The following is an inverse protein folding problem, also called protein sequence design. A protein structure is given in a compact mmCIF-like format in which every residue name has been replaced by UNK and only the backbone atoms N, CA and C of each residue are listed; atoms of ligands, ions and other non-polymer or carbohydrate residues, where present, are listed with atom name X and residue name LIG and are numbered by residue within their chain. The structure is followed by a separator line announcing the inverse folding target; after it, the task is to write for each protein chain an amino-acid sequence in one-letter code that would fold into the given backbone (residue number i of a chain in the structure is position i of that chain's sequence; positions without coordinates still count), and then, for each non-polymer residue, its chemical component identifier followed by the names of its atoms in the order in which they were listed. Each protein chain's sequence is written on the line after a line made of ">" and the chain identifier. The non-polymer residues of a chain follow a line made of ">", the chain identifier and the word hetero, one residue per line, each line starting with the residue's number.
data_IF_516895233130
#
_entry.id   IF_516895233130
#
_cell.length_a   1.000
_cell.length_b   1.000
_cell.length_c   1.000
_cell.angle_alpha   90.00
_cell.angle_beta   90.00
_cell.angle_gamma   90.00
#
_symmetry.space_group_name_H-M   'P 1'
#
loop_
_entity.id
_entity.type
_entity.pdbx_description
1 polymer ?
#
# COMPACT_ATOMS: atom_id res chain seq x y z
N UNK A 1 -8.72 10.11 -39.79
CA UNK A 1 -7.35 9.71 -40.63
C UNK A 1 -7.11 8.39 -40.23
N UNK A 2 -7.67 7.60 -41.74
CA UNK A 2 -7.56 5.97 -42.05
C UNK A 2 -5.58 6.20 -42.05
N UNK A 3 -5.41 4.98 -41.66
CA UNK A 3 -3.62 4.64 -41.93
C UNK A 3 -3.91 4.10 -43.25
N UNK A 4 -2.75 4.87 -44.05
CA UNK A 4 -2.63 4.61 -45.15
C UNK A 4 -1.96 3.54 -45.18
N UNK A 5 -2.62 2.41 -46.74
CA UNK A 5 -1.64 1.26 -46.65
C UNK A 5 -0.18 0.96 -46.53
N UNK A 6 0.33 2.37 -46.98
CA UNK A 6 1.53 2.56 -46.89
C UNK A 6 2.65 2.56 -45.23
N UNK A 7 1.83 2.81 -44.44
CA UNK A 7 2.11 3.07 -42.95
C UNK A 7 2.70 1.54 -42.53
N UNK A 8 3.71 1.00 -42.50
CA UNK A 8 4.80 -0.36 -42.16
C UNK A 8 4.43 0.25 -40.75
N UNK A 9 3.27 0.78 -40.03
CA UNK A 9 3.26 1.21 -38.70
C UNK A 9 3.02 -1.00 -37.99
N UNK A 10 4.05 -1.21 -37.12
CA UNK A 10 4.11 -2.29 -36.93
C UNK A 10 3.18 -2.88 -35.41
N UNK A 11 2.40 -3.52 -35.44
CA UNK A 11 1.58 -3.86 -34.26
C UNK A 11 2.25 -3.96 -32.84
N UNK A 12 1.82 -3.16 -32.14
CA UNK A 12 2.97 -3.59 -30.81
C UNK A 12 2.29 -3.01 -29.37
N UNK A 13 2.48 -3.48 -28.38
CA UNK A 13 1.70 -3.23 -26.76
C UNK A 13 3.20 -2.39 -26.16
N UNK A 14 2.71 -1.25 -25.84
CA UNK A 14 3.66 -0.57 -24.31
C UNK A 14 2.80 -0.62 -22.97
N UNK A 15 2.18 -1.73 -22.22
CA UNK A 15 1.70 -1.95 -21.26
C UNK A 15 2.17 -0.65 -20.17
N UNK A 16 1.11 0.01 -19.40
CA UNK A 16 1.30 0.74 -18.10
C UNK A 16 0.83 -0.14 -16.75
N UNK A 17 1.83 -0.18 -16.05
CA UNK A 17 2.03 -1.43 -14.98
C UNK A 17 2.03 -0.58 -13.94
N UNK A 18 0.71 -0.11 -13.11
CA UNK A 18 0.73 0.68 -11.86
C UNK A 18 1.34 -0.07 -10.38
N UNK A 19 2.01 0.13 -9.30
CA UNK A 19 2.39 -0.43 -8.23
C UNK A 19 1.98 0.18 -7.30
N UNK A 20 1.01 -0.19 -6.34
CA UNK A 20 0.64 0.96 -5.20
C UNK A 20 1.77 1.21 -4.32
N UNK A 21 1.70 1.61 -2.98
CA UNK A 21 2.34 1.40 -2.28
C UNK A 21 1.79 0.70 -0.52
N UNK A 22 2.42 0.48 0.32
CA UNK A 22 2.32 0.17 1.71
C UNK A 22 0.54 0.25 1.58
N UNK A 23 0.12 -0.42 2.51
CA UNK A 23 -1.24 -0.65 2.48
C UNK A 23 -1.90 -0.22 1.53
N UNK A 24 -1.38 0.24 0.03
CA UNK A 24 -2.16 0.12 -0.59
C UNK A 24 -2.75 -1.03 -1.33
N UNK A 25 -2.46 -2.35 -1.08
CA UNK A 25 -2.84 -3.58 -1.88
C UNK A 25 -4.36 -3.98 -1.09
N UNK A 26 -5.00 -4.75 -1.73
CA UNK A 26 -6.31 -5.34 -0.43
C UNK A 26 -5.75 -6.85 -0.20
N UNK A 27 -5.95 -7.46 0.84
CA UNK A 27 -5.34 -8.67 1.60
C UNK A 27 -6.52 -9.74 2.01
N UNK A 28 -6.51 -10.86 1.45
CA UNK A 28 -7.43 -11.86 2.05
C UNK A 28 -6.81 -12.65 2.91
N UNK A 29 -7.14 -13.39 3.94
CA UNK A 29 -7.02 -14.54 4.51
C UNK A 29 -6.21 -15.66 3.39
N UNK A 30 -5.60 -16.44 3.85
CA UNK A 30 -4.97 -17.35 2.16
C UNK A 30 -6.47 -18.43 2.74
N UNK A 31 -6.43 -18.81 3.62
CA UNK A 31 -7.12 -20.32 4.49
C UNK A 31 -8.73 -20.03 3.74
N UNK A 32 -9.08 -18.69 4.59
CA UNK A 32 -11.00 -18.61 4.23
C UNK A 32 -11.44 -18.20 3.04
N UNK A 33 -10.28 -17.33 2.51
CA UNK A 33 -10.52 -16.30 1.22
C UNK A 33 -11.11 -14.87 1.71
N UNK A 34 -11.46 -14.76 2.79
CA UNK A 34 -11.90 -13.85 3.59
C UNK A 34 -10.72 -12.84 3.50
N UNK A 35 -12.01 -11.59 3.12
CA UNK A 35 -11.00 -10.26 2.53
C UNK A 35 -10.34 -9.71 4.06
N UNK A 36 -9.35 -9.19 4.99
CA UNK A 36 -9.10 -8.89 5.95
C UNK A 36 -8.48 -7.56 5.89
N UNK A 37 -7.96 -7.08 4.61
CA UNK A 37 -7.68 -5.61 4.33
C UNK A 37 -8.27 -4.92 3.63
N UNK A 38 -9.09 -4.05 3.23
CA UNK A 38 -9.75 -3.35 1.99
C UNK A 38 -10.44 -2.00 2.75
N UNK A 39 -9.37 -0.73 2.68
CA UNK A 39 -9.43 0.45 3.47
C UNK A 39 -10.62 1.01 3.19
N UNK A 40 -11.33 0.85 1.67
CA UNK A 40 -12.53 1.66 1.26
C UNK A 40 -13.70 1.04 2.20
N UNK A 41 -13.63 0.20 2.84
CA UNK A 41 -14.63 -0.61 3.63
C UNK A 41 -14.72 0.15 5.19
N UNK A 42 -13.76 1.07 5.35
CA UNK A 42 -13.49 2.33 6.67
C UNK A 42 -13.92 2.82 6.81
N UNK A 43 -14.52 3.51 5.20
CA UNK A 43 -15.51 4.51 4.84
C UNK A 43 -16.93 4.72 4.68
N UNK A 44 -17.56 3.40 5.17
CA UNK A 44 -19.07 3.25 5.31
C UNK A 44 -19.56 4.33 6.43
N UNK A 45 -19.91 5.35 5.82
CA UNK A 45 -20.72 6.19 6.43
C UNK A 45 -22.02 5.61 6.81
N UNK A 46 -22.19 5.59 8.10
CA UNK A 46 -23.69 5.04 9.09
C UNK A 46 -24.68 5.99 8.29
N UNK A 47 -25.04 5.70 7.13
CA UNK A 47 -26.32 7.05 6.23
C UNK A 47 -27.23 6.19 5.34
N UNK A 48 -28.51 6.49 5.84
CA UNK A 48 -29.52 5.62 4.82
C UNK A 48 -29.24 5.63 3.38
N UNK A 49 -29.28 4.95 2.89
CA UNK A 49 -28.92 4.40 1.39
C UNK A 49 -29.35 5.70 0.32
N UNK A 50 -29.87 6.71 0.64
CA UNK A 50 -30.17 7.76 -0.33
C UNK A 50 -28.50 8.73 -0.76
N UNK A 51 -27.67 8.45 0.24
CA UNK A 51 -26.48 9.19 0.54
C UNK A 51 -25.51 8.67 -0.41
N UNK A 52 -25.87 7.18 -0.36
CA UNK A 52 -24.52 6.71 -1.59
C UNK A 52 -25.11 6.46 -2.78
N UNK A 53 -26.22 6.50 -3.22
CA UNK A 53 -26.67 6.90 -4.71
C UNK A 53 -26.60 8.62 -4.86
N UNK A 54 -27.14 9.49 -3.90
CA UNK A 54 -26.03 10.92 -4.11
C UNK A 54 -24.67 10.86 -4.14
N UNK A 55 -24.15 10.26 -3.12
CA UNK A 55 -22.49 10.22 -3.80
C UNK A 55 -22.05 9.68 -5.22
N UNK A 56 -22.72 8.74 -5.58
CA UNK A 56 -22.87 7.90 -6.55
C UNK A 56 -23.27 9.24 -7.81
N UNK A 57 -24.32 9.74 -7.83
CA UNK A 57 -24.64 11.07 -8.82
C UNK A 57 -23.57 11.69 -8.52
N UNK A 58 -23.16 12.79 -7.40
CA UNK A 58 -22.61 13.33 -7.02
C UNK A 58 -20.74 12.99 -7.53
N UNK A 59 -20.66 11.84 -7.69
CA UNK A 59 -19.01 11.31 -8.57
C UNK A 59 -19.50 11.39 -9.97
N UNK A 60 -20.64 10.96 -10.41
CA UNK A 60 -20.92 11.13 -11.94
C UNK A 60 -21.26 12.38 -12.66
N UNK A 61 -21.26 13.22 -11.82
CA UNK A 61 -21.41 14.51 -12.10
C UNK A 61 -20.39 15.06 -11.83
N UNK A 62 -19.70 15.30 -10.69
CA UNK A 62 -17.99 15.59 -10.65
C UNK A 62 -17.37 15.10 -12.30
N UNK A 63 -17.43 13.74 -12.40
CA UNK A 63 -16.48 13.41 -13.47
C UNK A 63 -17.08 13.64 -15.26
N UNK A 64 -18.56 14.03 -15.00
CA UNK A 64 -18.67 14.91 -16.26
C UNK A 64 -18.22 16.24 -16.03
N UNK A 65 -17.76 17.04 -15.11
CA UNK A 65 -17.26 18.18 -14.69
C UNK A 65 -15.87 18.07 -14.61
N UNK A 66 -15.05 17.20 -14.45
CA UNK A 66 -13.73 16.77 -15.29
C UNK A 66 -13.64 16.61 -16.53
N UNK A 67 -14.78 16.36 -17.32
CA UNK A 67 -14.12 15.95 -18.52
C UNK A 67 -14.57 17.59 -19.08
N UNK A 68 -14.91 18.56 -19.16
CA UNK A 68 -14.65 20.10 -19.23
C UNK A 68 -13.28 20.83 -19.23
N UNK A 69 -12.29 20.40 -18.24
CA UNK A 69 -11.36 20.99 -18.18
C UNK A 69 -9.99 20.47 -18.11
N UNK A 70 -9.42 21.23 -19.83
CA UNK A 70 -8.18 20.87 -20.49
C UNK A 70 -6.61 20.64 -19.50
N UNK A 71 -5.71 20.59 -20.31
CA UNK A 71 -4.80 19.38 -20.02
C UNK A 71 -3.88 19.28 -19.08
N UNK A 72 -3.10 20.52 -18.13
CA UNK A 72 -2.02 20.73 -17.94
C UNK A 72 -2.06 20.67 -16.15
N UNK A 73 -3.54 20.76 -15.43
CA UNK A 73 -3.37 21.43 -13.99
C UNK A 73 -3.64 20.17 -13.71
N UNK A 74 -4.19 18.69 -13.77
CA UNK A 74 -4.46 17.89 -13.64
C UNK A 74 -3.01 17.11 -12.39
N UNK A 75 -2.02 16.49 -12.97
CA UNK A 75 -1.06 15.80 -12.16
C UNK A 75 -0.66 16.96 -11.09
N UNK A 76 -0.76 18.49 -10.85
CA UNK A 76 -0.70 18.91 -9.46
C UNK A 76 -1.92 18.87 -8.84
N UNK A 77 -2.72 19.13 -9.21
CA UNK A 77 -4.54 18.48 -9.09
C UNK A 77 -4.49 17.49 -8.08
N UNK A 78 -4.06 16.40 -8.70
CA UNK A 78 -3.88 14.95 -8.26
C UNK A 78 -2.95 14.99 -7.20
N UNK A 79 -1.50 15.20 -7.02
CA UNK A 79 -0.86 15.38 -6.19
C UNK A 79 -1.47 16.35 -5.11
N UNK A 80 -1.71 17.42 -5.02
CA UNK A 80 -2.68 18.30 -4.08
C UNK A 80 -3.83 17.34 -3.50
N UNK A 81 -4.46 16.70 -4.29
CA UNK A 81 -5.21 15.53 -3.87
C UNK A 81 -5.10 14.64 -2.89
N UNK A 82 -3.80 13.96 -3.32
CA UNK A 82 -3.39 13.12 -2.50
C UNK A 82 -2.61 13.16 -1.28
N UNK A 83 -2.21 14.73 -1.60
CA UNK A 83 -1.76 15.43 0.20
C UNK A 83 -2.55 15.67 0.74
N UNK A 84 -4.28 16.78 0.45
CA UNK A 84 -4.73 16.54 1.19
C UNK A 84 -5.71 15.79 1.61
N UNK A 85 -5.39 14.00 1.30
CA UNK A 85 -6.33 13.32 1.65
C UNK A 85 -5.34 12.30 2.58
N UNK A 86 -4.17 12.56 2.65
CA UNK A 86 -3.58 11.96 3.50
C UNK A 86 -3.05 12.90 4.79
N UNK A 87 -2.68 14.22 4.54
CA UNK A 87 -2.35 15.23 5.21
C UNK A 87 -3.67 16.47 5.54
N UNK A 88 -4.55 15.90 6.72
CA UNK A 88 -5.46 17.19 7.28
C UNK A 88 -6.86 16.93 7.10
N UNK A 89 -7.72 16.24 7.69
CA UNK A 89 -9.43 16.18 8.11
C UNK A 89 -9.46 17.72 8.85
N UNK A 90 -9.90 18.96 8.53
CA UNK A 90 -9.79 19.56 9.42
C UNK A 90 -11.60 19.59 10.12
N UNK A 91 -11.40 19.21 11.85
CA UNK A 91 -12.66 19.46 12.60
C UNK A 91 -13.54 20.15 11.96
N UNK A 92 -15.11 19.52 12.00
CA UNK A 92 -16.01 20.21 12.21
C UNK A 92 -16.91 19.46 12.47
N UNK A 93 -17.38 19.51 13.83
CA UNK A 93 -18.38 19.41 14.62
C UNK A 93 -19.89 19.63 14.40
N UNK A 94 -20.60 18.61 15.28
CA UNK A 94 -22.60 18.96 15.79
C UNK A 94 -23.45 18.76 14.23
N UNK A 95 -24.22 18.05 14.89
CA UNK A 95 -25.64 17.77 14.41
C UNK A 95 -26.66 16.26 14.25
N UNK A 96 -26.68 16.37 15.56
CA UNK A 96 -28.17 15.20 15.68
C UNK A 96 -29.47 15.61 15.42
N UNK A 97 -30.03 14.97 14.73
CA UNK A 97 -31.10 14.85 14.98
C UNK A 97 -32.30 14.17 14.12
N UNK A 98 -33.34 13.15 14.67
CA UNK A 98 -34.28 12.40 13.95
C UNK A 98 -34.79 11.96 12.83
N UNK A 99 -34.58 10.69 12.91
CA UNK A 99 -35.60 10.39 12.42
C UNK A 99 -36.87 9.51 11.23
N UNK A 100 -36.37 8.64 10.78
CA UNK A 100 -38.16 8.10 9.84
C UNK A 100 -37.77 6.97 8.66
N UNK A 101 -38.32 5.98 9.07
CA UNK A 101 -38.78 4.56 8.19
C UNK A 101 -38.94 4.74 6.47
N UNK A 102 -37.55 3.78 6.49
CA UNK A 102 -38.24 3.29 4.97
C UNK A 102 -37.17 1.62 5.49
N UNK A 103 -37.70 0.54 5.72
CA UNK A 103 -37.08 -0.41 5.83
C UNK A 103 -37.27 -1.52 4.62
N UNK A 104 -36.84 -2.13 4.01
CA UNK A 104 -37.19 -2.91 3.26
C UNK A 104 -35.97 -3.22 1.67
N UNK A 105 -35.11 -4.30 1.68
CA UNK A 105 -34.28 -4.68 0.44
C UNK A 105 -33.09 -4.43 0.20
N UNK A 106 -31.77 -4.56 1.21
CA UNK A 106 -31.19 -5.37 0.05
C UNK A 106 -29.97 -5.50 1.36
N UNK A 107 -29.96 -7.20 1.54
CA UNK A 107 -28.87 -8.20 2.66
C UNK A 107 -27.90 -7.99 1.86
N UNK A 108 -26.75 -7.51 2.18
CA UNK A 108 -25.39 -8.18 1.63
C UNK A 108 -24.34 -6.86 2.44
N UNK A 109 -24.41 -7.14 3.73
CA UNK A 109 -23.79 -6.74 4.74
C UNK A 109 -22.51 -6.99 4.55
N UNK A 110 -21.29 -6.56 3.95
CA UNK A 110 -20.33 -7.00 3.83
C UNK A 110 -18.97 -6.27 5.03
N UNK A 111 -18.84 -6.43 6.00
CA UNK A 111 -18.37 -6.04 7.00
C UNK A 111 -16.68 -6.78 6.77
N UNK A 112 -15.66 -5.61 6.10
CA UNK A 112 -14.49 -5.59 6.26
C UNK A 112 -13.56 -5.07 6.62
N UNK A 113 -13.77 -4.23 7.29
CA UNK A 113 -12.68 -3.03 7.75
C UNK A 113 -13.30 -2.60 8.97
N UNK A 114 -14.58 -2.44 9.63
CA UNK A 114 -15.17 -2.27 10.67
C UNK A 114 -14.74 -3.22 11.74
N UNK A 115 -14.35 -4.19 11.46
CA UNK A 115 -13.83 -4.95 12.78
C UNK A 115 -12.22 -4.67 12.77
N UNK A 116 -11.33 -3.97 12.23
CA UNK A 116 -10.14 -3.65 12.11
C UNK A 116 -10.50 -1.89 12.72
N UNK A 117 -10.62 -1.21 12.19
CA UNK A 117 -11.26 -0.31 13.04
C UNK A 117 -11.42 -0.35 14.48
N UNK A 118 -12.56 -1.15 15.00
CA UNK A 118 -12.53 -1.30 16.31
C UNK A 118 -11.40 -2.54 17.00
N UNK A 119 -10.61 -3.13 16.38
CA UNK A 119 -10.07 -4.10 16.75
C UNK A 119 -8.73 -3.59 17.41
N UNK A 120 -8.37 -3.69 19.03
CA UNK A 120 -7.51 -3.95 19.91
C UNK A 120 -5.99 -4.07 19.48
N UNK A 121 -4.88 -4.52 19.56
CA UNK A 121 -3.98 -4.44 19.52
C UNK A 121 -3.65 -6.37 18.88
N UNK A 122 -4.12 -7.00 20.15
CA UNK A 122 -4.43 -8.93 19.98
C UNK A 122 -5.28 -9.28 18.60
N UNK A 123 -6.38 -8.53 18.16
CA UNK A 123 -7.18 -8.89 17.12
C UNK A 123 -6.35 -8.44 16.28
N UNK A 124 -5.89 -6.97 15.86
CA UNK A 124 -5.01 -6.49 14.70
C UNK A 124 -3.93 -7.97 14.46
N UNK A 125 -2.77 -8.29 15.34
CA UNK A 125 -2.22 -9.18 15.06
C UNK A 125 -2.68 -10.66 14.66
N UNK A 126 -4.00 -10.70 15.42
CA UNK A 126 -4.35 -11.79 14.59
C UNK A 126 -5.22 -11.67 13.03
N UNK A 127 -5.33 -10.85 12.93
CA UNK A 127 -5.84 -10.65 11.60
C UNK A 127 -4.64 -10.80 10.43
N UNK A 128 -3.83 -9.63 10.64
CA UNK A 128 -2.42 -9.61 9.32
C UNK A 128 -1.28 -10.41 10.17
N UNK A 129 -0.94 -10.56 11.19
CA UNK A 129 0.22 -11.22 11.46
C UNK A 129 0.24 -12.51 11.75
N UNK A 130 -0.83 -13.27 13.07
CA UNK A 130 -0.65 -14.59 12.83
C UNK A 130 -2.16 -15.09 13.64
N UNK A 131 -2.81 -15.93 12.98
CA UNK A 131 -4.12 -16.60 13.07
C UNK A 131 -4.62 -17.33 14.53
N UNK A 132 -3.18 -17.53 15.10
CA UNK A 132 -3.44 -17.81 16.50
C UNK A 132 -2.82 -17.13 17.52
N UNK A 133 -2.84 -15.44 17.35
CA UNK A 133 -3.08 -14.66 18.24
C UNK A 133 -4.18 -14.97 19.04
N UNK A 134 -3.77 -14.51 20.22
CA UNK A 134 -5.52 -14.48 21.01
C UNK A 134 -5.50 -14.02 22.54
N UNK A 135 -5.93 -13.16 23.26
CA UNK A 135 -5.86 -12.65 24.05
C UNK A 135 -5.77 -13.39 25.24
N UNK A 136 -4.40 -14.01 26.25
CA UNK A 136 -3.82 -15.03 27.18
C UNK A 136 -3.74 -16.14 26.47
N UNK A 137 -3.29 -16.12 25.48
CA UNK A 137 -3.48 -17.35 24.60
C UNK A 137 -1.48 -17.22 24.39
N UNK A 138 -0.51 -18.58 24.22
CA UNK A 138 0.85 -18.67 23.46
C UNK A 138 1.24 -17.33 23.04
N UNK A 139 1.94 -16.46 23.58
CA UNK A 139 2.65 -15.85 22.89
C UNK A 139 3.02 -16.01 21.74
N UNK A 140 2.82 -15.13 20.29
CA UNK A 140 3.31 -15.35 19.26
C UNK A 140 4.88 -14.57 18.58
N UNK A 141 5.52 -14.97 18.85
CA UNK A 141 6.89 -14.39 18.64
C UNK A 141 7.08 -13.81 16.98
N UNK A 142 6.50 -15.05 15.95
CA UNK A 142 6.48 -14.91 14.51
C UNK A 142 5.51 -14.83 13.79
N UNK A 143 5.62 -13.71 12.34
CA UNK A 143 4.34 -13.88 11.75
C UNK A 143 4.39 -14.87 10.60
N UNK A 144 3.17 -15.73 10.71
CA UNK A 144 2.70 -16.41 10.01
C UNK A 144 2.68 -15.75 8.02
N UNK A 145 3.80 -16.05 7.59
CA UNK A 145 3.90 -15.50 6.19
C UNK A 145 2.96 -16.21 4.64
N UNK A 146 2.14 -17.23 5.76
CA UNK A 146 1.36 -18.06 4.56
C UNK A 146 -0.35 -17.86 5.00
N UNK A 147 -0.34 -16.49 6.56
CA UNK A 147 -1.67 -16.13 6.65
C UNK A 147 -2.32 -15.32 5.49
N UNK A 148 -1.62 -13.99 4.73
CA UNK A 148 -2.51 -13.58 4.11
C UNK A 148 -1.95 -13.81 2.58
N UNK A 149 -2.97 -13.71 1.60
CA UNK A 149 -2.71 -13.43 0.46
C UNK A 149 -3.32 -12.28 -0.74
N UNK A 150 -2.85 -11.48 -1.85
CA UNK A 150 -3.52 -10.59 -2.28
C UNK A 150 -5.24 -10.82 -2.67
N UNK A 151 -6.06 -9.92 -2.72
CA UNK A 151 -6.90 -9.96 -2.29
C UNK A 151 -7.75 -9.27 -4.08
N UNK A 152 -7.70 -10.55 -5.53
CA UNK A 152 -8.18 -10.07 -6.40
C UNK A 152 -9.53 -9.38 -6.76
N UNK A 153 -10.34 -9.20 -5.52
CA UNK A 153 -11.88 -8.80 -5.64
C UNK A 153 -12.74 -9.45 -6.39
N UNK A 154 -13.94 -9.87 -5.72
CA UNK A 154 -14.51 -10.64 -6.34
C UNK A 154 -15.84 -9.80 -6.87
N UNK A 155 -16.90 -10.45 -7.94
CA UNK A 155 -17.59 -9.29 -8.15
C UNK A 155 -18.35 -8.37 -7.87
N UNK A 156 -18.92 -8.84 -6.30
CA UNK A 156 -19.55 -7.83 -5.46
C UNK A 156 -18.81 -6.44 -5.26
N UNK A 157 -17.73 -6.86 -4.72
CA UNK A 157 -16.53 -5.75 -4.94
C UNK A 157 -16.65 -4.48 -6.00
N UNK A 158 -16.54 -5.17 -7.18
CA UNK A 158 -16.21 -4.69 -8.21
C UNK A 158 -17.58 -4.10 -8.71
N UNK A 159 -18.80 -4.59 -8.25
CA UNK A 159 -19.92 -3.46 -8.35
C UNK A 159 -20.47 -2.65 -7.84
N UNK A 160 -19.98 -2.67 -6.06
CA UNK A 160 -20.22 -2.06 -5.08
C UNK A 160 -19.15 -0.99 -4.79
N UNK A 161 -18.25 -1.09 -4.85
CA UNK A 161 -16.39 -0.20 -4.46
C UNK A 161 -15.73 0.59 -5.47
N UNK A 162 -15.95 -0.33 -7.29
CA UNK A 162 -15.45 0.38 -8.04
C UNK A 162 -16.53 1.06 -8.75
N UNK A 163 -15.71 1.77 -9.74
CA UNK A 163 -16.64 2.27 -11.24
C UNK A 163 -16.52 1.74 -12.31
N UNK A 164 -16.34 0.59 -12.34
CA UNK A 164 -16.11 -0.20 -13.41
C UNK A 164 -17.38 -1.20 -13.98
N UNK A 165 -17.96 -0.89 -15.23
CA UNK A 165 -18.93 -1.97 -15.90
C UNK A 165 -19.12 -3.32 -15.60
N UNK A 166 -20.13 -3.66 -15.12
CA UNK A 166 -20.22 -5.41 -15.07
C UNK A 166 -19.32 -6.10 -16.03
N UNK A 167 -19.99 -5.35 -17.79
CA UNK A 167 -19.20 -5.83 -18.49
C UNK A 167 -17.33 -5.99 -18.73
N UNK A 168 -16.95 -5.23 -17.97
CA UNK A 168 -15.91 -5.00 -18.11
C UNK A 168 -14.70 -5.81 -16.88
N UNK A 169 -15.58 -6.05 -15.56
CA UNK A 169 -15.50 -6.76 -14.84
C UNK A 169 -14.17 -7.97 -14.57
N UNK A 170 -13.88 -9.04 -15.45
CA UNK A 170 -13.56 -9.98 -15.65
C UNK A 170 -12.07 -9.40 -16.33
N UNK A 171 -12.57 -8.65 -17.43
CA UNK A 171 -11.12 -8.03 -17.83
C UNK A 171 -10.29 -6.97 -16.80
N UNK A 172 -11.12 -6.45 -16.16
CA UNK A 172 -10.59 -5.00 -15.06
C UNK A 172 -9.89 -6.40 -13.97
N UNK A 173 -10.19 -7.37 -13.50
CA UNK A 173 -10.14 -8.32 -12.76
C UNK A 173 -8.99 -9.07 -12.99
N UNK A 174 -8.63 -9.60 -14.19
CA UNK A 174 -7.38 -10.12 -15.08
C UNK A 174 -6.46 -8.97 -15.05
N UNK A 175 -6.71 -7.51 -14.75
CA UNK A 175 -5.83 -6.59 -14.94
C UNK A 175 -5.04 -6.12 -13.96
N UNK A 176 -5.48 -7.16 -12.68
CA UNK A 176 -5.46 -6.48 -11.59
C UNK A 176 -5.72 -5.64 -10.43
N UNK A 177 -7.19 -4.63 -11.50
CA UNK A 177 -7.86 -3.76 -10.77
C UNK A 177 -8.34 -3.97 -9.16
N UNK A 178 -8.37 -5.09 -8.80
CA UNK A 178 -9.58 -5.59 -8.00
C UNK A 178 -8.12 -5.50 -6.70
N UNK A 179 -7.08 -5.83 -7.35
CA UNK A 179 -6.17 -6.00 -5.86
C UNK A 179 -5.69 -4.51 -5.21
N UNK A 180 -5.86 -3.64 -6.09
CA UNK A 180 -5.35 -2.17 -5.14
C UNK A 180 -7.08 -1.63 -4.36
N UNK A 181 -6.32 -0.86 -3.53
CA UNK A 181 -7.19 0.08 -3.18
C UNK A 181 -7.94 1.00 -3.74
N UNK A 182 -9.16 0.69 -3.64
CA UNK A 182 -9.88 1.58 -5.29
C UNK A 182 -10.16 2.72 -4.93
N UNK A 183 -10.52 3.43 -3.72
CA UNK A 183 -10.55 4.72 -3.43
C UNK A 183 -9.27 5.34 -3.23
N UNK A 184 -8.05 4.75 -3.44
CA UNK A 184 -6.45 5.45 -3.24
C UNK A 184 -6.29 5.82 -4.87
N UNK A 185 -6.71 3.84 -5.69
CA UNK A 185 -5.55 4.66 -7.20
C UNK A 185 -6.88 4.12 -8.02
N UNK A 186 -7.91 3.78 -7.98
CA UNK A 186 -9.05 3.69 -8.87
C UNK A 186 -8.99 4.80 -9.63
N UNK A 187 -9.36 6.17 -9.00
CA UNK A 187 -8.95 7.35 -9.94
C UNK A 187 -7.79 7.05 -10.83
N UNK A 188 -6.88 6.71 -10.43
CA UNK A 188 -5.57 7.04 -11.18
C UNK A 188 -5.67 5.94 -12.15
N UNK A 189 -6.09 5.00 -11.61
CA UNK A 189 -6.12 3.67 -13.08
C UNK A 189 -6.92 3.94 -13.87
N UNK A 190 -7.84 4.86 -13.67
CA UNK A 190 -9.04 5.29 -14.96
C UNK A 190 -8.11 6.37 -15.73
N UNK A 191 -7.48 7.34 -14.84
CA UNK A 191 -6.71 8.37 -15.48
C UNK A 191 -5.43 8.27 -16.38
N UNK A 192 -4.97 6.67 -15.92
CA UNK A 192 -4.25 6.34 -17.35
C UNK A 192 -4.82 5.82 -18.55
N UNK A 193 -5.86 4.90 -18.03
CA UNK A 193 -6.39 4.09 -19.12
C UNK A 193 -7.46 5.27 -20.23
N UNK A 194 -7.85 6.61 -19.54
CA UNK A 194 -7.86 7.57 -20.46
C UNK A 194 -6.92 7.86 -21.38
N UNK A 195 -5.77 8.32 -20.36
CA UNK A 195 -4.58 8.87 -21.38
C UNK A 195 -4.11 7.55 -22.09
N UNK A 196 -3.89 6.26 -21.92
CA UNK A 196 -3.56 5.28 -22.47
C UNK A 196 -4.05 5.47 -24.35
N UNK A 197 -5.99 5.54 -24.23
CA UNK A 197 -6.51 5.83 -25.43
C UNK A 197 -6.69 7.00 -26.13
N UNK A 198 -5.65 7.95 -25.54
CA UNK A 198 -5.10 9.06 -25.96
C UNK A 198 -3.89 9.12 -27.16
N UNK A 199 -2.86 8.33 -26.15
CA UNK A 199 -1.95 7.74 -26.64
C UNK A 199 -1.85 6.27 -27.90
N UNK A 200 -3.45 5.68 -27.98
CA UNK A 200 -3.54 4.39 -29.33
C UNK A 200 -3.92 5.71 -30.41
N UNK A 201 -4.47 7.23 -29.66
CA UNK A 201 -4.65 8.05 -30.64
C UNK A 201 -3.36 8.54 -31.54
N UNK A 202 -2.22 8.94 -31.07
CA UNK A 202 -1.36 9.32 -31.22
C UNK A 202 -0.75 8.54 -31.85
N UNK A 203 -0.36 7.81 -31.71
CA UNK A 203 0.22 6.15 -31.86
C UNK A 203 -0.06 5.16 -32.38
N UNK A 204 -0.80 5.23 -33.67
CA UNK A 204 -1.62 4.06 -34.59
C UNK A 204 -1.00 3.10 -34.61
N UNK A 205 -1.51 1.73 -34.39
CA UNK A 205 -0.51 0.88 -34.07
C UNK A 205 -0.61 -0.06 -32.49
N UNK A 206 -0.19 0.64 -32.10
CA UNK A 206 0.35 0.46 -30.38
C UNK A 206 -0.86 0.70 -29.66
N UNK A 207 -0.95 -0.29 -28.68
CA UNK A 207 -2.19 -0.34 -27.73
C UNK A 207 -1.40 -0.06 -26.23
N UNK A 208 -2.39 0.53 -25.15
CA UNK A 208 -1.96 0.76 -23.90
C UNK A 208 -2.90 0.42 -22.73
N UNK A 209 -2.78 -1.29 -22.57
CA UNK A 209 -3.49 -1.68 -21.80
C UNK A 209 -2.71 -1.19 -20.41
N UNK A 210 -3.40 -1.09 -19.05
CA UNK A 210 -3.33 -0.53 -18.23
C UNK A 210 -3.69 -1.65 -17.45
N UNK A 211 -2.80 -2.25 -16.53
CA UNK A 211 -2.65 -2.97 -15.63
C UNK A 211 -2.02 -2.72 -14.09
N UNK A 212 -2.72 -3.23 -12.72
CA UNK A 212 -2.18 -2.91 -11.83
C UNK A 212 -1.44 -4.25 -10.91
N UNK A 213 -0.52 -4.49 -10.22
CA UNK A 213 0.00 -5.35 -9.21
C UNK A 213 0.05 -5.29 -8.11
N UNK A 214 -0.83 -5.14 -7.50
CA UNK A 214 -0.89 -5.47 -5.44
C UNK A 214 -0.12 -6.45 -5.50
N UNK A 215 0.40 -6.12 -4.16
CA UNK A 215 1.67 -7.15 -3.68
C UNK A 215 1.26 -7.48 -1.76
N UNK A 216 1.71 -8.59 -1.16
CA UNK A 216 1.20 -8.57 0.07
C UNK A 216 2.46 -7.49 0.97
N UNK A 217 1.87 -6.59 1.32
CA UNK A 217 2.64 -5.33 2.20
C UNK A 217 2.90 -5.41 3.41
N UNK A 218 2.97 -6.59 4.19
CA UNK A 218 3.43 -7.27 5.31
C UNK A 218 4.75 -7.93 5.34
N UNK A 219 5.08 -9.13 3.71
CA UNK A 219 5.77 -9.08 3.01
C UNK A 219 7.15 -8.14 3.04
N UNK A 220 8.67 -9.00 2.97
CA UNK A 220 9.87 -8.06 2.44
C UNK A 220 9.19 -7.46 0.96
N UNK A 221 9.54 -6.28 0.91
CA UNK A 221 9.58 -5.78 -0.48
C UNK A 221 10.45 -6.64 -2.09
N UNK A 222 11.21 -7.43 -1.53
CA UNK A 222 11.83 -8.40 -2.19
C UNK A 222 10.84 -9.38 -2.62
N UNK A 223 9.88 -9.71 -1.79
CA UNK A 223 9.11 -10.96 -2.38
C UNK A 223 7.98 -10.04 -3.20
N UNK A 224 7.47 -8.89 -2.81
CA UNK A 224 6.81 -7.64 -3.79
C UNK A 224 7.66 -7.80 -5.01
N UNK A 225 9.08 -8.00 -5.60
CA UNK A 225 9.65 -7.50 -6.30
C UNK A 225 9.62 -9.04 -7.37
N UNK A 226 9.82 -9.39 -6.89
CA UNK A 226 9.45 -11.12 -7.02
C UNK A 226 7.82 -11.09 -7.95
N UNK A 227 6.85 -10.72 -7.27
CA UNK A 227 5.82 -11.02 -7.41
C UNK A 227 5.91 -10.10 -8.83
N UNK A 228 5.81 -8.77 -8.68
CA UNK A 228 6.13 -7.60 -9.79
C UNK A 228 6.48 -8.25 -11.03
N UNK A 229 7.78 -9.12 -10.67
CA UNK A 229 8.21 -10.14 -12.40
C UNK A 229 7.44 -10.86 -12.55
N UNK A 230 6.60 -11.97 -12.10
CA UNK A 230 6.09 -13.21 -11.73
C UNK A 230 4.70 -12.80 -12.92
N UNK A 231 4.28 -11.67 -12.46
CA UNK A 231 2.74 -10.79 -12.92
C UNK A 231 3.05 -10.27 -14.30
N UNK A 232 4.11 -9.34 -14.27
CA UNK A 232 4.77 -8.68 -15.88
C UNK A 232 4.59 -9.95 -16.80
N UNK A 233 5.35 -10.82 -16.42
CA UNK A 233 5.74 -12.49 -17.52
C UNK A 233 4.32 -12.30 -17.29
N UNK A 234 3.51 -13.03 -16.91
CA UNK A 234 1.56 -13.66 -16.93
C UNK A 234 0.46 -12.63 -18.07
N UNK A 235 0.78 -11.24 -17.50
CA UNK A 235 0.17 -9.86 -18.55
C UNK A 235 0.74 -9.96 -19.84
N UNK A 236 2.71 -10.37 -20.06
CA UNK A 236 3.46 -10.54 -21.17
C UNK A 236 2.44 -11.27 -22.25
N UNK A 237 2.40 -12.89 -21.09
CA UNK A 237 1.42 -14.24 -22.28
C UNK A 237 0.37 -14.21 -22.47
N UNK A 238 -0.52 -13.13 -21.87
CA UNK A 238 -1.76 -12.46 -21.69
C UNK A 238 -2.35 -11.80 -23.00
N UNK A 239 -1.46 -11.23 -23.36
CA UNK A 239 -1.17 -9.83 -23.79
C UNK A 239 -0.76 -10.79 -25.46
N UNK A 240 0.12 -11.29 -25.49
CA UNK A 240 0.31 -12.44 -26.87
C UNK A 240 -0.87 -13.05 -27.19
N UNK A 241 -1.67 -13.68 -26.61
CA UNK A 241 -2.29 -14.96 -26.73
C UNK A 241 -3.40 -13.91 -27.06
N UNK A 242 -4.50 -13.17 -26.55
CA UNK A 242 -5.35 -12.40 -26.46
C UNK A 242 -5.13 -11.15 -28.08
N UNK A 243 -3.89 -11.34 -28.58
CA UNK A 243 -3.45 -10.26 -29.61
C UNK A 243 -4.10 -10.75 -31.49
N UNK A 244 -4.89 -10.82 -31.64
CA UNK A 244 -5.10 -11.23 -32.84
C UNK A 244 -4.42 -10.40 -33.87
N UNK A 245 -3.63 -9.78 -34.00
CA UNK A 245 -2.78 -8.65 -35.10
C UNK A 245 -1.32 -9.86 -35.32
N UNK A 246 -1.56 -10.65 -34.19
CA UNK A 246 -0.68 -11.56 -34.19
C UNK A 246 1.06 -11.44 -33.89
N UNK A 247 0.99 -10.49 -33.05
CA UNK A 247 2.57 -9.56 -31.95
C UNK A 247 2.96 -10.89 -31.37
N UNK A 248 4.25 -10.25 -30.85
CA UNK A 248 5.40 -11.89 -30.66
C UNK A 248 5.64 -11.17 -28.96
N UNK A 249 6.18 -11.70 -28.14
CA UNK A 249 6.29 -11.13 -27.19
C UNK A 249 7.71 -10.03 -27.08
N UNK A 250 8.43 -10.05 -28.18
CA UNK A 250 8.95 -9.16 -28.56
C UNK A 250 8.83 -7.49 -28.64
N UNK A 251 7.37 -7.85 -29.12
CA UNK A 251 6.44 -6.49 -29.59
C UNK A 251 6.00 -6.25 -28.42
N UNK A 252 5.81 -6.42 -26.99
CA UNK A 252 5.30 -6.09 -25.94
C UNK A 252 6.16 -5.66 -25.40
N UNK A 253 6.19 -4.36 -24.68
CA UNK A 253 6.93 -3.65 -23.60
C UNK A 253 6.02 -2.79 -22.65
N UNK A 254 6.75 -2.70 -21.30
CA UNK A 254 6.10 -2.73 -19.94
C UNK A 254 6.87 -0.87 -19.60
N UNK A 255 5.79 -0.34 -18.92
CA UNK A 255 6.32 0.94 -18.14
C UNK A 255 5.59 1.08 -16.59
N UNK A 256 6.63 0.63 -15.67
CA UNK A 256 5.75 0.75 -14.26
C UNK A 256 5.93 2.04 -13.68
N UNK A 257 4.89 2.07 -13.00
CA UNK A 257 4.61 3.25 -12.60
C UNK A 257 4.48 2.91 -10.87
N UNK A 258 5.01 3.26 -10.58
CA UNK A 258 4.77 3.45 -8.91
C UNK A 258 5.05 4.30 -7.90
N UNK A 259 3.87 3.95 -7.01
CA UNK A 259 3.66 5.05 -5.89
C UNK A 259 4.21 4.58 -4.24
N UNK A 260 5.06 5.56 -3.24
CA UNK A 260 5.30 5.19 -2.57
C UNK A 260 6.09 4.06 -2.48
N UNK A 261 5.82 3.05 -1.37
CA UNK A 261 6.93 1.88 -0.89
C UNK A 261 6.73 1.08 -2.24
N UNK A 262 5.63 1.32 -2.63
CA UNK A 262 5.73 0.48 -4.15
C UNK A 262 6.98 0.57 -5.57
N UNK A 263 7.67 1.63 -4.75
CA UNK A 263 8.89 2.03 -5.70
C UNK A 263 10.27 1.39 -5.21
N UNK A 264 9.81 0.79 -3.79
CA UNK A 264 11.03 -0.33 -3.32
C UNK A 264 10.54 -1.60 -4.30
N UNK A 265 9.27 -2.51 -4.07
CA UNK A 265 9.00 -3.70 -4.61
C UNK A 265 9.30 -3.37 -6.06
N UNK A 266 9.23 -2.01 -6.75
CA UNK A 266 10.05 -1.97 -8.20
C UNK A 266 11.50 -2.20 -8.36
N UNK A 267 12.07 -1.20 -7.68
CA UNK A 267 13.38 -1.41 -7.19
C UNK A 267 14.18 -2.96 -6.98
N UNK A 268 13.49 -3.30 -5.50
CA UNK A 268 13.69 -5.09 -5.84
C UNK A 268 13.17 -5.88 -6.93
N UNK A 269 12.54 -5.79 -7.93
CA UNK A 269 12.13 -6.39 -8.46
C UNK A 269 13.27 -6.12 -10.04
N UNK A 270 13.69 -4.95 -10.05
CA UNK A 270 15.26 -4.73 -11.45
C UNK A 270 16.19 -5.18 -10.64
N UNK A 271 16.54 -5.04 -9.09
CA UNK A 271 17.89 -5.72 -8.72
C UNK A 271 18.28 -6.80 -8.18
N UNK A 272 17.24 -7.26 -8.17
CA UNK A 272 17.20 -8.64 -7.27
C UNK A 272 16.19 -9.83 -8.14
N UNK A 273 14.66 -9.32 -8.68
CA UNK A 273 14.51 -10.31 -9.39
C UNK A 273 14.47 -10.57 -10.93
N UNK A 274 15.46 -9.29 -11.40
CA UNK A 274 15.79 -9.52 -12.65
C UNK A 274 14.72 -8.93 -13.96
N UNK A 275 13.95 -7.75 -13.10
CA UNK A 275 13.18 -7.30 -14.29
C UNK A 275 13.57 -6.28 -15.21
N UNK A 276 14.83 -5.77 -15.32
CA UNK A 276 15.01 -4.99 -15.86
C UNK A 276 15.48 -5.47 -17.22
N UNK A 277 15.30 -6.67 -17.70
CA UNK A 277 15.45 -7.06 -19.06
C UNK A 277 13.93 -6.88 -19.84
N UNK A 278 13.06 -7.22 -19.06
CA UNK A 278 11.77 -6.98 -19.19
C UNK A 278 10.47 -5.82 -19.39
N UNK A 279 11.43 -4.53 -18.52
CA UNK A 279 10.47 -3.57 -18.12
C UNK A 279 11.64 -2.56 -18.89
N UNK A 280 11.15 -1.48 -19.82
CA UNK A 280 11.67 -0.56 -20.24
C UNK A 280 11.93 0.93 -19.37
N UNK A 281 10.98 1.30 -18.72
CA UNK A 281 10.96 2.31 -17.90
C UNK A 281 10.66 2.03 -16.46
N UNK A 282 10.59 2.83 -15.77
CA UNK A 282 9.89 3.27 -14.91
C UNK A 282 9.96 4.76 -13.72
N UNK A 283 8.48 5.03 -13.40
CA UNK A 283 8.38 6.09 -12.99
C UNK A 283 7.72 6.16 -11.52
N UNK A 284 8.45 6.88 -10.73
CA UNK A 284 8.45 6.79 -9.07
C UNK A 284 7.76 7.39 -8.75
N UNK A 285 6.23 7.59 -8.05
CA UNK A 285 6.05 9.01 -7.12
C UNK A 285 5.70 8.77 -5.93
N UNK A 286 6.31 9.93 -5.12
CA UNK A 286 6.85 10.31 -3.80
C UNK A 286 7.08 8.71 -3.22
N UNK A 287 8.30 8.10 -3.61
CA UNK A 287 9.19 6.77 -3.44
C UNK A 287 9.82 7.45 -1.61
N UNK A 288 9.76 6.86 -0.65
CA UNK A 288 10.56 6.66 0.16
C UNK A 288 11.74 6.69 0.07
N UNK A 289 12.68 7.04 -0.94
CA UNK A 289 14.27 6.34 -1.39
C UNK A 289 14.82 5.91 -0.54
N UNK A 290 14.93 6.60 0.81
CA UNK A 290 15.76 5.86 1.63
C UNK A 290 15.33 5.72 3.25
N UNK A 291 13.81 5.70 3.29
CA UNK A 291 12.95 5.73 4.35
C UNK A 291 12.79 6.90 4.99
N UNK A 292 11.38 7.00 6.03
CA UNK A 292 11.37 8.01 6.75
C UNK A 292 11.37 7.60 8.12
N UNK A 293 11.78 9.01 8.84
CA UNK A 293 11.93 9.21 10.16
C UNK A 293 10.30 9.36 11.02
N UNK A 294 9.33 9.13 10.25
CA UNK A 294 8.17 9.16 10.92
C UNK A 294 7.95 7.38 10.81
N UNK A 295 7.98 6.29 10.55
CA UNK A 295 8.56 5.10 10.91
C UNK A 295 8.31 5.25 12.28
N UNK A 296 9.70 5.55 12.80
CA UNK A 296 10.46 5.43 14.41
C UNK A 296 8.87 6.14 14.74
N UNK A 297 8.63 7.30 14.72
CA UNK A 297 7.42 8.08 15.08
C UNK A 297 5.99 7.23 15.66
N UNK A 298 5.75 6.41 14.87
CA UNK A 298 4.72 5.46 14.69
C UNK A 298 4.70 4.29 15.84
N UNK A 299 5.90 4.02 16.03
CA UNK A 299 6.04 3.16 16.84
C UNK A 299 6.18 3.91 18.51
N UNK A 300 6.45 4.90 18.27
CA UNK A 300 5.98 5.36 19.55
C UNK A 300 5.05 6.13 19.97
N UNK A 301 4.38 7.19 19.11
CA UNK A 301 3.41 7.42 19.55
C UNK A 301 1.95 7.33 18.81
N UNK A 302 1.87 6.40 17.65
CA UNK A 302 0.78 5.69 17.16
C UNK A 302 0.78 6.77 15.34
N UNK A 303 -0.18 6.85 14.95
CA UNK A 303 -0.62 7.23 13.64
C UNK A 303 -1.79 8.34 14.05
N UNK A 304 -1.28 9.60 13.13
CA UNK A 304 -2.78 10.95 13.18
C UNK A 304 -3.29 10.74 11.94
N UNK A 305 -4.25 11.83 11.92
CA UNK A 305 -5.33 11.74 10.58
C UNK A 305 -5.91 10.37 10.55
N UNK A 306 -6.09 10.31 8.69
CA UNK A 306 -6.87 9.06 8.31
C UNK A 306 -5.90 7.89 8.40
N UNK A 307 -4.54 8.25 8.63
CA UNK A 307 -4.29 6.93 8.97
C UNK A 307 -3.90 6.47 10.04
N UNK A 308 -4.34 7.00 11.16
CA UNK A 308 -5.03 6.23 12.48
C UNK A 308 -6.01 5.12 12.65
N UNK A 309 -6.70 5.06 11.47
CA UNK A 309 -8.01 4.10 11.15
C UNK A 309 -6.85 3.03 11.11
N UNK A 310 -6.11 3.11 10.40
CA UNK A 310 -5.48 1.94 9.78
C UNK A 310 -4.25 1.21 10.47
N UNK A 311 -3.08 2.20 10.50
CA UNK A 311 -1.64 1.89 11.22
C UNK A 311 -2.19 1.54 12.89
N UNK A 312 -3.02 2.70 13.38
CA UNK A 312 -3.68 2.60 14.85
C UNK A 312 -3.49 3.74 15.69
N UNK A 313 -3.91 4.18 16.82
CA UNK A 313 -3.87 5.02 17.55
C UNK A 313 -2.84 5.86 17.83
N UNK A 314 -2.04 4.92 18.85
CA UNK A 314 -1.02 4.59 19.66
C UNK A 314 0.27 3.43 19.19
N UNK A 315 1.05 3.61 19.91
CA UNK A 315 2.28 2.72 20.00
C UNK A 315 1.91 1.05 19.84
N UNK A 316 0.67 0.51 20.39
CA UNK A 316 0.17 -0.55 20.90
C UNK A 316 -0.55 -0.98 19.59
N UNK A 317 -1.06 -0.35 19.22
CA UNK A 317 -2.24 -0.87 18.11
C UNK A 317 -1.03 -0.74 17.04
N UNK A 318 0.03 -0.22 16.38
CA UNK A 318 1.18 0.11 15.27
C UNK A 318 2.03 -0.97 15.75
N UNK A 319 2.45 -1.09 16.72
CA UNK A 319 3.65 -2.54 16.77
C UNK A 319 3.19 -3.75 16.66
N UNK A 320 1.55 -4.17 17.21
CA UNK A 320 1.15 -5.23 16.70
C UNK A 320 1.00 -5.64 15.37
N UNK A 321 1.36 -4.87 14.80
CA UNK A 321 1.44 -5.09 13.45
C UNK A 321 2.22 -4.64 12.80
N UNK A 322 3.16 -3.65 12.61
CA UNK A 322 4.42 -3.02 12.31
C UNK A 322 5.28 -3.33 12.72
N UNK A 323 5.69 -3.96 13.70
CA UNK A 323 6.41 -4.51 14.28
C UNK A 323 6.76 -6.23 13.81
N UNK A 324 5.68 -6.63 13.04
CA UNK A 324 5.88 -8.00 12.08
C UNK A 324 5.89 -7.75 10.76
N UNK A 325 5.53 -6.58 10.20
CA UNK A 325 5.31 -6.07 8.94
C UNK A 325 6.82 -5.54 8.39
N UNK A 326 7.71 -6.67 8.12
CA UNK A 326 9.07 -6.34 7.21
C UNK A 326 8.79 -5.52 6.04
N UNK A 327 7.95 -5.76 5.36
CA UNK A 327 8.00 -4.15 4.07
C UNK A 327 7.71 -3.29 4.81
N UNK A 328 7.32 -2.71 6.14
CA UNK A 328 6.77 -2.18 6.60
C UNK A 328 7.97 -1.41 7.39
N UNK A 329 9.16 -2.26 8.46
CA UNK A 329 10.13 -2.27 8.57
C UNK A 329 10.90 -1.72 7.74
N UNK A 330 11.38 -2.19 6.41
CA UNK A 330 12.32 -1.37 5.36
C UNK A 330 11.94 0.24 5.28
N UNK A 331 10.70 0.31 5.65
CA UNK A 331 10.77 1.86 5.52
C UNK A 331 11.24 2.74 6.69
N UNK A 332 11.99 2.30 7.36
CA UNK A 332 12.84 2.94 8.79
C UNK A 332 13.91 3.72 7.82
N UNK A 333 14.36 4.59 8.08
CA UNK A 333 15.60 5.28 7.57
C UNK A 333 16.72 4.37 7.80
N UNK A 334 17.06 4.52 6.60
CA UNK A 334 18.58 3.47 6.15
C UNK A 334 19.93 3.66 6.07
N UNK A 335 21.41 3.51 6.04
CA UNK A 335 22.03 3.42 5.64
C UNK A 335 22.57 5.14 4.99
N UNK A 336 21.65 5.25 3.86
CA UNK A 336 21.67 6.33 2.64
C UNK A 336 20.81 7.46 3.23
N UNK A 337 20.04 7.52 4.41
CA UNK A 337 19.45 8.36 4.61
C UNK A 337 19.71 9.62 4.52
N UNK A 338 19.05 10.55 4.48
CA UNK A 338 19.30 12.32 4.10
C UNK A 338 18.05 12.79 4.25
N UNK A 339 18.00 14.00 5.20
CA UNK A 339 17.02 15.07 5.31
C UNK A 339 16.93 15.64 4.05
N UNK A 340 15.78 16.97 3.64
CA UNK A 340 15.86 17.36 2.75
C UNK A 340 16.99 18.37 2.62
N UNK A 341 17.59 19.44 3.71
CA UNK A 341 18.93 19.54 4.04
C UNK A 341 20.29 19.39 3.95
N UNK A 342 20.00 17.80 3.18
CA UNK A 342 21.10 16.73 3.06
C UNK A 342 22.03 16.40 4.38
N UNK A 343 21.22 16.82 5.55
CA UNK A 343 21.78 16.13 7.10
C UNK A 343 21.43 14.50 7.38
N UNK A 344 22.44 13.75 7.62
CA UNK A 344 22.28 11.87 8.41
C UNK A 344 21.14 12.58 9.62
N UNK A 345 21.09 13.59 10.29
CA UNK A 345 20.32 13.61 11.05
C UNK A 345 19.13 13.90 11.73
N UNK A 346 18.18 13.30 12.23
CA UNK A 346 16.85 12.86 12.40
C UNK A 346 16.18 13.30 13.26
N UNK A 347 17.30 12.35 14.24
CA UNK A 347 17.02 12.09 15.46
C UNK A 347 17.28 13.19 16.77
N UNK A 348 16.36 14.26 17.48
CA UNK A 348 17.03 15.14 18.51
C UNK A 348 16.21 14.93 19.71
N UNK A 349 16.95 15.30 20.77
CA UNK A 349 16.37 15.40 22.17
C UNK A 349 16.40 16.30 22.76
N UNK A 350 15.18 17.05 23.44
CA UNK A 350 15.18 18.28 23.88
C UNK A 350 14.83 18.18 25.42
N UNK A 351 15.79 18.59 26.33
CA UNK A 351 15.21 18.75 27.58
C UNK A 351 15.26 20.40 28.14
N UNK A 352 13.69 20.41 28.66
CA UNK A 352 12.87 21.55 28.44
C UNK A 352 12.88 22.67 27.61
N UNK A 353 13.81 23.98 27.77
CA UNK A 353 14.15 24.97 26.91
C UNK A 353 15.35 24.92 26.23
N UNK A 354 16.07 24.00 26.28
CA UNK A 354 17.92 24.19 25.81
C UNK A 354 17.40 23.44 24.28
N UNK A 355 18.76 23.75 23.80
CA UNK A 355 18.45 23.39 22.22
C UNK A 355 18.67 21.93 22.14
N UNK A 356 18.06 21.53 21.04
CA UNK A 356 18.05 20.63 20.63
C UNK A 356 19.22 19.53 20.26
N UNK A 357 19.99 18.22 20.90
CA UNK A 357 20.93 17.65 21.21
C UNK A 357 20.73 16.20 20.45
N UNK A 358 21.53 16.30 19.26
CA UNK A 358 21.89 14.96 18.46
C UNK A 358 22.20 14.12 19.31
N UNK A 359 20.51 12.81 19.08
CA UNK A 359 20.83 11.69 19.28
C UNK A 359 22.34 10.75 18.57
N UNK A 360 23.07 10.12 18.91
CA UNK A 360 23.63 8.99 18.46
C UNK A 360 22.70 8.06 18.23
N UNK A 361 22.44 7.99 16.52
CA UNK A 361 22.10 6.63 15.54
C UNK A 361 22.26 5.83 15.00
N UNK A 362 24.06 6.14 14.89
CA UNK A 362 24.94 4.88 14.50
C UNK A 362 25.28 6.09 13.02
N UNK A 363 26.14 5.26 12.25
CA UNK A 363 26.24 5.93 10.88
C UNK A 363 26.60 4.93 9.67
N UNK A 364 25.55 5.34 8.68
CA UNK A 364 26.05 4.48 7.73
C UNK A 364 24.79 2.93 8.32
N UNK A 365 24.78 1.66 8.15
CA UNK A 365 24.56 0.38 8.42
C UNK A 365 24.21 -0.01 9.75
N UNK A 366 25.03 0.73 11.13
CA UNK A 366 24.95 1.26 12.15
C UNK A 366 23.79 2.03 13.05
N UNK A 367 22.90 2.58 11.78
CA UNK A 367 21.71 2.82 12.28
C UNK A 367 20.55 1.97 12.69
N UNK A 368 21.32 0.68 12.08
CA UNK A 368 19.93 -0.78 12.56
C UNK A 368 20.12 -1.42 13.39
N UNK A 369 21.63 -0.90 14.31
CA UNK A 369 22.18 -1.19 16.00
C UNK A 369 21.35 -0.33 16.58
N UNK A 370 21.22 0.88 16.18
CA UNK A 370 20.57 1.90 16.72
C UNK A 370 18.99 1.38 17.29
N UNK A 371 18.21 0.95 16.38
CA UNK A 371 16.81 0.25 16.00
C UNK A 371 16.47 -0.79 17.16
N UNK A 372 17.46 -1.60 16.97
CA UNK A 372 17.86 -3.08 18.30
C UNK A 372 18.03 -2.59 19.50
N UNK A 373 17.94 -1.16 19.78
CA UNK A 373 18.42 -1.18 21.59
C UNK A 373 16.98 -0.98 21.86
N UNK A 374 16.46 -1.92 23.35
CA UNK A 374 15.18 -2.01 23.70
C UNK A 374 15.68 -2.01 25.22
N UNK A 375 16.66 -1.86 25.89
CA UNK A 375 16.49 -1.57 27.02
C UNK A 375 17.02 0.48 27.45
N UNK A 376 17.29 0.92 26.34
CA UNK A 376 16.93 2.70 26.26
C UNK A 376 15.47 3.17 26.87
N UNK A 377 15.06 4.21 27.46
CA UNK A 377 13.74 4.82 27.09
C UNK A 377 13.17 5.88 25.71
N UNK A 378 14.39 5.90 24.85
CA UNK A 378 14.09 6.28 23.47
C UNK A 378 14.15 4.98 22.21
N UNK A 379 14.38 3.92 23.01
CA UNK A 379 14.36 2.97 22.24
C UNK A 379 12.76 3.04 20.97
N UNK A 380 13.41 2.22 19.77
CA UNK A 380 11.63 2.51 18.66
C UNK A 380 10.96 1.43 19.39
N UNK A 381 11.28 0.63 19.42
CA UNK A 381 10.11 -0.77 19.33
C UNK A 381 10.32 -0.94 21.26
N UNK A 382 9.29 -1.00 22.17
CA UNK A 382 8.42 -1.08 23.24
C UNK A 382 8.16 -2.65 23.45
N UNK A 383 9.46 -3.72 23.39
CA UNK A 383 9.09 -5.13 23.56
C UNK A 383 7.91 -6.03 24.36
N UNK A 384 7.63 -5.15 25.21
CA UNK A 384 5.78 -5.30 25.53
C UNK A 384 4.83 -5.23 24.86
N UNK A 385 5.04 -4.19 23.47
CA UNK A 385 3.74 -4.01 22.85
C UNK A 385 4.09 -5.00 21.50
N UNK A 386 5.27 -5.48 21.37
CA UNK A 386 5.44 -6.75 20.60
C UNK A 386 4.40 -7.81 20.94
N UNK A 387 4.30 -8.45 22.28
CA UNK A 387 3.16 -9.58 22.99
C UNK A 387 2.38 -8.76 23.39
N UNK A 388 1.23 -8.27 22.76
CA UNK A 388 -0.44 -7.91 23.12
C UNK A 388 -1.40 -8.71 24.04
N UNK A 389 -1.00 -10.02 23.59
CA UNK A 389 -1.49 -11.08 24.06
C UNK A 389 -1.44 -11.08 25.91
N UNK A 390 -0.41 -11.22 25.88
CA UNK A 390 0.52 -11.12 27.46
C UNK A 390 0.09 -9.54 28.42
N UNK A 391 -0.96 -10.01 28.52
CA UNK A 391 -1.71 -8.84 30.02
C UNK A 391 -0.10 -8.13 30.36
N UNK A 392 -0.11 -6.72 31.01
CA UNK A 392 0.30 -6.02 31.99
C UNK A 392 0.78 -6.55 33.00
N UNK A 393 0.58 -7.63 34.00
CA UNK A 393 0.82 -8.67 35.11
C UNK A 393 2.10 -10.04 34.94
N UNK A 394 2.46 -9.88 33.70
CA UNK A 394 3.28 -10.39 33.47
C UNK A 394 4.36 -10.16 32.89
N UNK A 395 5.00 -9.23 32.86
CA UNK A 395 6.15 -8.38 32.12
C UNK A 395 7.09 -8.37 32.95
N UNK A 396 7.75 -9.67 33.86
CA UNK A 396 8.55 -9.96 35.07
C UNK A 396 9.28 -11.22 34.27
N UNK A 397 10.28 -11.51 33.77
CA UNK A 397 11.16 -12.33 33.14
C UNK A 397 11.66 -12.32 32.08
N UNK A 398 12.54 -13.35 31.74
CA UNK A 398 13.46 -13.32 30.17
C UNK A 398 11.93 -13.58 29.34
N UNK A 399 11.14 -13.54 29.29
CA UNK A 399 9.78 -13.87 28.66
C UNK A 399 10.05 -12.42 26.83
N UNK A 400 10.55 -11.64 27.26
CA UNK A 400 10.54 -10.65 26.27
C UNK A 400 12.10 -11.00 25.47
N UNK A 401 12.82 -11.63 25.50
CA UNK A 401 14.14 -11.91 24.95
C UNK A 401 13.85 -12.58 23.66
N UNK A 402 12.60 -13.82 23.31
CA UNK A 402 12.55 -14.07 22.18
C UNK A 402 11.93 -12.99 21.12
N UNK A 403 11.26 -11.90 21.69
CA UNK A 403 10.86 -11.12 20.73
C UNK A 403 11.49 -10.22 20.25
N UNK A 404 12.66 -9.50 21.53
CA UNK A 404 13.85 -8.99 20.90
C UNK A 404 14.35 -9.63 19.77
N UNK A 405 15.11 -10.97 20.13
CA UNK A 405 15.73 -11.60 18.86
C UNK A 405 15.21 -11.75 17.83
N UNK A 406 13.78 -11.90 17.66
CA UNK A 406 13.36 -11.82 16.40
C UNK A 406 13.09 -10.23 15.80
N UNK A 407 13.02 -9.30 16.78
CA UNK A 407 13.11 -8.30 16.37
C UNK A 407 14.21 -8.31 15.32
N UNK A 408 15.66 -8.28 16.07
CA UNK A 408 16.80 -8.07 15.72
C UNK A 408 16.98 -9.07 14.20
N UNK A 409 16.56 -9.82 14.08
CA UNK A 409 16.26 -10.67 13.08
C UNK A 409 15.42 -9.82 11.80
N UNK A 410 14.79 -9.37 12.03
CA UNK A 410 13.91 -8.76 11.10
C UNK A 410 14.40 -7.05 10.79
N UNK A 411 15.35 -6.61 11.65
CA UNK A 411 16.30 -5.86 11.38
C UNK A 411 16.92 -5.50 10.76
N UNK A 412 17.82 -6.92 11.17
CA UNK A 412 18.63 -7.50 10.16
C UNK A 412 18.60 -7.37 8.67
N UNK A 413 17.88 -8.44 8.66
CA UNK A 413 16.86 -8.40 7.21
C UNK A 413 16.43 -6.90 6.40
N UNK A 414 16.06 -6.29 7.03
CA UNK A 414 16.40 -5.17 6.48
C UNK A 414 17.73 -4.07 6.09
N UNK A 415 18.37 -4.18 7.11
CA UNK A 415 19.57 -3.90 6.76
C UNK A 415 20.34 -4.50 5.31
N UNK A 416 20.14 -5.68 5.73
CA UNK A 416 20.89 -6.53 4.36
C UNK A 416 20.06 -6.43 2.84
N UNK A 417 18.57 -5.74 3.13
CA UNK A 417 17.85 -5.62 2.10
C UNK A 417 18.37 -4.41 1.27
N UNK A 418 18.25 -3.43 2.18
CA UNK A 418 18.70 -1.79 2.39
C UNK A 418 20.45 -1.48 1.46
N UNK A 419 21.32 -2.62 1.90
CA UNK A 419 22.67 -2.71 1.23
C UNK A 419 22.01 -3.30 -0.09
N UNK A 420 21.53 -4.59 -0.01
CA UNK A 420 21.58 -4.95 -1.96
C UNK A 420 21.01 -3.93 -2.79
N UNK A 421 20.23 -2.94 -2.11
CA UNK A 421 19.28 -2.62 -3.37
C UNK A 421 20.23 -0.88 -3.47
N UNK A 422 20.90 -0.86 -2.37
CA UNK A 422 22.56 0.04 -2.48
C UNK A 422 22.82 -0.02 -3.68
N UNK A 423 23.75 -1.11 -3.36
CA UNK A 423 24.49 -1.64 -4.89
C UNK A 423 24.56 -2.37 -5.83
N UNK A 424 22.93 -1.57 -6.24
CA UNK A 424 22.46 -2.16 -7.51
C UNK A 424 22.07 -0.69 -8.78
#
# INVERSE_FOLDING_TARGET
>A
MSCHEDCQCRPGVVALVFVPGIMGTRLKNRRSGSSVWDPAAGAAFEGPSGAAIEIKAQREQEMADARAEDDDGKLEAIGKWFRRRWIGVKERGDGLVERGRTARRYVGVVPRVSDFVFAGPVKRKQLLVNGDAKRRGTPVVERDDDLLDVDEGADDYFRTYTAVPPAQIDEKRQHGWGEVHWDSYGPFLKFLENKARTLSRLYPGLRFPVFAVGYNWMLSNEAAGERLKNRIGDFRQQIVDQDERGIGPADVKFLVISHSMGGYASRAGFSMAGLESEVEAVIHGAMPTHGSPATYKKFRAGESGAAKLVLGKNAADVTAILGFCQGGLELLPNQLYRTADNQAEWLYLRSGDQEPEMMDIGVGSSVFDFYSRFDVWYRMIQPELLAPEIGRAYSEGNQLDDYEFAMDLRLKECSDFHQTLADS
#
